data_IF_307270429722
#
_entry.id   IF_307270429722
#
_cell.length_a   1.000
_cell.length_b   1.000
_cell.length_c   1.000
_cell.angle_alpha   90.00
_cell.angle_beta   90.00
_cell.angle_gamma   90.00
#
_symmetry.space_group_name_H-M   'P 1'
#
loop_
_entity.id
_entity.type
_entity.pdbx_description
1 polymer ?
#
# COMPACT_ATOMS: atom_id res chain seq x y z
N UNK A 1 34.91 1.43 -1.75
CA UNK A 1 33.78 2.57 -2.25
C UNK A 1 32.56 1.52 -2.08
N UNK A 2 31.64 1.79 -1.07
CA UNK A 2 30.64 0.51 -0.58
C UNK A 2 29.67 1.08 -1.40
N UNK A 3 29.18 0.66 -2.41
CA UNK A 3 27.33 0.68 -2.39
C UNK A 3 26.62 0.87 -1.48
N UNK A 4 26.19 1.73 -0.68
CA UNK A 4 24.85 1.58 -0.02
C UNK A 4 23.87 2.11 -0.74
N UNK A 5 22.92 1.30 -1.19
CA UNK A 5 22.10 1.72 -2.38
C UNK A 5 20.84 1.99 -1.38
N UNK A 6 20.56 3.24 -1.53
CA UNK A 6 19.75 4.06 -0.63
C UNK A 6 18.37 3.00 -1.65
N UNK A 7 17.59 1.88 -0.81
CA UNK A 7 16.63 1.18 -0.97
C UNK A 7 15.62 1.94 -0.84
N UNK A 8 14.84 3.46 -0.48
CA UNK A 8 14.38 4.58 -0.10
C UNK A 8 13.12 4.55 -1.35
N UNK A 9 13.23 4.20 -2.41
CA UNK A 9 12.58 4.49 -3.76
C UNK A 9 11.86 3.02 -4.11
N UNK A 10 12.34 1.86 -3.33
CA UNK A 10 11.37 0.51 -3.42
C UNK A 10 10.19 0.34 -2.60
N UNK A 11 9.20 -0.32 -2.98
CA UNK A 11 8.36 -0.74 -2.39
C UNK A 11 8.76 -1.90 -1.29
N UNK A 12 10.09 -2.28 -2.01
CA UNK A 12 10.00 -3.94 -0.62
C UNK A 12 10.23 -3.64 0.67
N UNK A 13 9.81 -3.32 1.64
CA UNK A 13 10.17 -3.53 3.56
C UNK A 13 9.02 -3.54 3.72
N UNK A 14 8.99 -3.12 5.37
CA UNK A 14 7.72 -3.56 6.19
C UNK A 14 7.37 -1.62 6.06
N UNK A 15 5.78 -1.86 6.04
CA UNK A 15 5.21 -0.31 6.01
C UNK A 15 3.84 -0.64 7.21
N UNK A 16 4.11 0.09 8.79
CA UNK A 16 3.06 0.21 9.35
C UNK A 16 2.09 1.57 8.86
N UNK A 17 0.72 1.45 8.82
CA UNK A 17 -0.32 2.66 8.55
C UNK A 17 -0.18 3.05 9.56
N UNK A 18 -0.07 4.45 8.59
CA UNK A 18 -0.16 5.83 9.69
C UNK A 18 -0.98 6.74 9.27
N UNK A 19 -2.10 6.40 8.69
CA UNK A 19 -3.58 7.29 8.27
C UNK A 19 -4.14 7.04 7.34
N UNK A 20 -5.07 7.50 6.98
CA UNK A 20 -5.96 7.17 5.88
C UNK A 20 -6.92 8.49 5.09
N UNK A 21 -7.27 8.34 4.06
CA UNK A 21 -8.09 9.81 3.78
C UNK A 21 -9.03 9.14 2.93
N UNK A 22 -10.24 9.45 3.39
CA UNK A 22 -11.56 9.39 2.92
C UNK A 22 -12.27 10.49 2.71
N UNK A 23 -12.85 10.64 1.70
CA UNK A 23 -13.68 11.38 0.83
C UNK A 23 -15.30 11.18 1.10
N UNK A 24 -16.11 11.44 1.44
CA UNK A 24 -17.92 11.60 1.20
C UNK A 24 -18.38 13.00 0.52
N UNK A 25 -18.21 13.38 -0.47
CA UNK A 25 -18.80 14.50 -1.21
C UNK A 25 -18.11 15.62 -1.09
N UNK A 26 -17.86 16.29 0.16
CA UNK A 26 -17.52 17.25 0.81
C UNK A 26 -16.44 17.69 2.02
N UNK A 27 -16.55 16.40 2.49
CA UNK A 27 -15.30 16.17 3.72
C UNK A 27 -14.11 15.14 4.00
N UNK A 28 -13.02 15.49 4.19
CA UNK A 28 -11.93 15.10 3.95
C UNK A 28 -11.70 14.35 5.43
N UNK A 29 -11.61 13.44 6.00
CA UNK A 29 -11.69 12.45 7.21
C UNK A 29 -10.23 11.85 7.07
N UNK A 30 -9.30 12.85 7.99
CA UNK A 30 -8.23 11.96 8.39
C UNK A 30 -8.28 11.21 9.33
N UNK A 31 -8.08 9.98 9.87
CA UNK A 31 -7.80 9.26 11.07
C UNK A 31 -6.81 8.71 11.21
N UNK A 32 -6.56 9.28 12.59
CA UNK A 32 -5.17 8.57 13.18
C UNK A 32 -5.85 7.44 13.33
N UNK A 33 -5.21 6.08 13.24
CA UNK A 33 -5.57 5.32 13.00
C UNK A 33 -5.42 4.09 14.29
N UNK A 34 -5.77 3.49 15.38
CA UNK A 34 -5.48 2.69 16.39
C UNK A 34 -5.39 1.34 16.10
N UNK A 35 -5.70 1.09 14.76
CA UNK A 35 -5.53 -0.31 14.43
C UNK A 35 -4.21 -0.66 14.24
N UNK A 36 -2.92 -1.24 14.60
CA UNK A 36 -1.86 -1.98 14.01
C UNK A 36 -2.11 -2.35 12.79
N UNK A 37 -2.17 -1.74 11.65
CA UNK A 37 -1.92 -2.39 10.11
C UNK A 37 -0.78 -2.22 10.05
N UNK A 38 -0.08 -3.40 9.35
CA UNK A 38 1.70 -3.63 9.01
C UNK A 38 1.15 -4.68 7.46
N UNK A 39 2.03 -4.02 6.55
CA UNK A 39 1.75 -4.76 5.08
C UNK A 39 3.84 -4.75 5.16
N UNK A 40 3.83 -5.78 4.68
CA UNK A 40 5.22 -6.15 4.28
C UNK A 40 5.01 -6.74 2.87
N UNK A 41 6.21 -6.09 1.78
CA UNK A 41 6.59 -6.76 0.78
C UNK A 41 7.77 -7.01 0.15
N UNK A 42 7.75 -8.12 0.03
CA UNK A 42 9.67 -8.95 0.16
C UNK A 42 9.89 -9.15 -1.73
N UNK A 43 10.54 -9.17 -1.50
CA UNK A 43 11.63 -9.22 -3.71
C UNK A 43 11.32 -10.80 -4.50
N UNK A 44 10.95 -11.26 -3.73
CA UNK A 44 10.25 -12.68 -4.21
C UNK A 44 8.41 -12.13 -4.81
N UNK A 45 8.23 -11.22 -4.91
CA UNK A 45 6.93 -10.45 -5.19
C UNK A 45 5.39 -11.08 -4.36
N UNK A 46 6.16 -11.96 -2.68
CA UNK A 46 5.08 -12.11 -1.79
C UNK A 46 4.93 -10.61 -1.47
N UNK A 47 3.37 -10.42 -0.18
CA UNK A 47 3.28 -9.46 0.92
C UNK A 47 2.30 -10.26 1.30
N UNK A 48 2.45 -9.68 2.71
CA UNK A 48 2.10 -10.05 4.41
C UNK A 48 1.28 -9.20 4.34
N UNK A 49 0.66 -8.75 5.03
CA UNK A 49 -0.22 -7.99 5.86
C UNK A 49 -1.15 -8.67 6.97
N UNK A 50 -0.39 -7.79 7.78
CA UNK A 50 -1.11 -7.96 9.49
C UNK A 50 -2.09 -6.72 9.84
N UNK A 51 -3.55 -7.37 10.31
CA UNK A 51 -4.40 -6.17 10.65
C UNK A 51 -5.42 -6.89 11.41
N UNK A 52 -4.99 -6.16 13.08
CA UNK A 52 -5.67 -6.43 14.23
C UNK A 52 -5.97 -7.85 14.61
N UNK A 53 -4.34 -8.63 14.80
CA UNK A 53 -4.37 -9.82 15.14
C UNK A 53 -4.13 -10.91 14.22
N UNK A 54 -4.87 -10.11 12.75
CA UNK A 54 -5.20 -11.15 11.77
C UNK A 54 -4.58 -11.40 10.48
N UNK A 55 -3.64 -12.31 10.01
CA UNK A 55 -2.77 -12.20 9.04
C UNK A 55 -3.45 -12.49 7.30
N UNK A 56 -2.92 -12.04 6.36
CA UNK A 56 -3.08 -12.08 4.67
C UNK A 56 -1.46 -12.32 4.19
N UNK A 57 -1.36 -13.34 3.25
CA UNK A 57 -0.20 -13.84 2.82
C UNK A 57 -0.37 -13.79 1.81
N UNK A 58 -0.15 -13.25 0.21
CA UNK A 58 -0.74 -13.26 -0.81
C UNK A 58 0.69 -12.91 -1.77
N UNK A 59 0.05 -12.99 -3.03
CA UNK A 59 0.96 -12.28 -4.54
C UNK A 59 1.07 -10.48 -4.24
N UNK A 60 1.86 -10.30 -4.57
CA UNK A 60 1.91 -9.09 -5.15
C UNK A 60 2.82 -8.75 -6.37
N UNK A 61 2.67 -7.66 -7.13
CA UNK A 61 3.21 -7.55 -8.45
C UNK A 61 3.17 -6.10 -9.17
N UNK A 62 3.80 -5.24 -9.91
CA UNK A 62 3.59 -3.96 -10.30
C UNK A 62 3.17 -4.25 -11.77
N UNK A 63 2.57 -3.93 -12.15
CA UNK A 63 1.97 -3.80 -13.76
C UNK A 63 2.10 -3.19 -15.03
N UNK A 64 2.09 -3.04 -16.07
CA UNK A 64 2.55 -2.51 -17.49
C UNK A 64 2.35 -0.98 -17.00
N UNK A 65 1.47 -0.78 -16.53
CA UNK A 65 0.86 0.84 -15.97
C UNK A 65 1.81 1.22 -14.71
N UNK A 66 2.80 0.63 -13.85
CA UNK A 66 3.35 1.24 -12.92
C UNK A 66 1.79 0.86 -11.72
N UNK A 67 1.13 0.25 -11.69
CA UNK A 67 0.00 0.05 -10.51
C UNK A 67 0.94 -1.46 -9.33
N UNK A 68 0.70 -1.08 -8.44
CA UNK A 68 0.77 -1.91 -7.29
C UNK A 68 -0.32 -3.09 -7.51
N UNK A 69 -0.67 -4.30 -7.92
CA UNK A 69 -1.63 -5.07 -8.06
C UNK A 69 -1.39 -6.32 -6.83
N UNK A 70 -2.15 -6.54 -5.76
CA UNK A 70 -2.50 -7.26 -5.04
C UNK A 70 -3.76 -8.27 -4.90
N UNK A 71 -2.76 -9.74 -4.92
CA UNK A 71 -3.77 -10.82 -5.52
C UNK A 71 -4.39 -10.95 -4.40
N UNK A 72 -5.81 -11.47 -4.40
CA UNK A 72 -6.63 -12.58 -3.25
C UNK A 72 -6.89 -13.89 -4.03
N UNK A 73 -5.70 -15.02 -3.21
CA UNK A 73 -5.84 -15.93 -3.97
C UNK A 73 -7.52 -16.87 -3.72
N UNK A 74 -7.82 -16.51 -2.22
CA UNK A 74 -8.89 -16.88 -1.48
C UNK A 74 -10.40 -16.43 -2.41
N UNK A 75 -10.55 -15.10 -3.06
CA UNK A 75 -11.67 -14.84 -3.62
C UNK A 75 -11.48 -14.87 -4.97
N UNK A 76 -10.16 -15.12 -5.87
CA UNK A 76 -9.77 -14.49 -6.75
C UNK A 76 -9.86 -13.28 -7.40
N UNK A 77 -9.66 -12.11 -6.61
CA UNK A 77 -9.76 -11.05 -6.58
C UNK A 77 -8.74 -10.53 -6.75
N UNK A 78 -8.47 -8.81 -6.93
CA UNK A 78 -6.87 -8.43 -7.50
C UNK A 78 -7.91 -6.49 -6.72
N UNK A 79 -6.64 -6.24 -6.49
CA UNK A 79 -6.93 -4.82 -5.73
C UNK A 79 -6.26 -3.93 -6.48
N UNK A 80 -5.72 -2.97 -7.07
CA UNK A 80 -5.42 -2.25 -7.81
C UNK A 80 -4.66 -0.79 -6.89
N UNK A 81 -3.27 -0.29 -6.82
CA UNK A 81 -3.15 0.78 -6.54
C UNK A 81 -2.15 1.81 -6.94
N UNK A 82 -2.84 3.19 -7.53
CA UNK A 82 -1.50 4.25 -7.65
C UNK A 82 -0.87 4.11 -6.38
N UNK A 83 0.80 4.15 -6.40
CA UNK A 83 1.51 4.41 -5.43
C UNK A 83 2.56 5.21 -5.88
N UNK A 84 2.81 6.14 -4.43
CA UNK A 84 4.21 6.67 -4.49
C UNK A 84 4.96 6.61 -3.54
N UNK A 85 6.11 6.85 -3.63
CA UNK A 85 7.24 7.05 -2.44
C UNK A 85 7.65 7.96 -2.24
N UNK A 86 7.68 8.61 -0.61
CA UNK A 86 8.18 9.99 -0.46
C UNK A 86 9.40 9.48 0.40
N UNK A 87 11.02 9.42 0.60
CA UNK A 87 11.47 8.74 1.69
C UNK A 87 11.05 7.53 2.57
N UNK A 88 10.37 7.48 3.58
CA UNK A 88 10.01 7.06 4.42
C UNK A 88 8.60 6.92 4.41
N UNK A 89 7.93 7.49 3.38
CA UNK A 89 6.13 7.38 3.40
C UNK A 89 5.92 6.68 2.10
N UNK A 90 4.65 5.60 1.98
CA UNK A 90 4.32 4.77 1.09
C UNK A 90 2.89 5.56 1.22
N UNK A 91 2.35 6.06 -0.25
CA UNK A 91 1.05 6.51 -0.29
C UNK A 91 0.31 5.45 -1.28
N UNK A 92 -0.73 4.94 -0.83
CA UNK A 92 -1.55 3.97 -1.47
C UNK A 92 -2.84 4.50 -2.31
N UNK A 93 -3.40 4.83 -3.58
CA UNK A 93 -4.25 5.33 -3.67
C UNK A 93 -4.85 4.15 -4.68
N UNK A 94 -6.62 3.83 -4.29
CA UNK A 94 -7.25 2.62 -4.93
C UNK A 94 -7.61 3.16 -6.21
N UNK A 95 -7.31 2.15 -7.08
CA UNK A 95 -7.78 2.57 -8.48
C UNK A 95 -8.76 1.53 -9.03
N UNK A 96 -9.33 1.48 -10.15
CA UNK A 96 -10.14 0.76 -11.21
C UNK A 96 -9.18 -0.22 -11.87
N UNK A 97 -8.83 -1.40 -12.49
CA UNK A 97 -8.32 -1.31 -13.59
C UNK A 97 -7.74 -0.97 -14.38
N UNK A 98 -8.33 0.25 -14.49
CA UNK A 98 -8.26 1.43 -15.96
C UNK A 98 -7.44 2.23 -15.62
N UNK A 99 -7.35 2.58 -14.31
CA UNK A 99 -6.18 3.73 -13.11
C UNK A 99 -7.52 4.52 -12.76
N UNK A 100 -9.22 4.49 -12.91
CA UNK A 100 -9.60 5.77 -12.36
C UNK A 100 -10.11 5.52 -10.86
N UNK A 101 -9.86 6.75 -10.22
CA UNK A 101 -10.06 6.37 -8.73
C UNK A 101 -11.10 5.56 -8.51
N UNK A 102 -11.51 5.02 -7.42
CA UNK A 102 -12.86 4.16 -6.81
C UNK A 102 -13.76 4.92 -5.99
N UNK A 103 -13.30 6.14 -5.80
CA UNK A 103 -13.45 7.27 -4.39
C UNK A 103 -13.76 8.72 -5.19
N UNK A 104 -14.48 9.45 -5.57
CA UNK A 104 -14.44 11.22 -5.59
C UNK A 104 -13.81 11.98 -5.62
N UNK A 105 -13.71 12.01 -4.17
CA UNK A 105 -12.37 12.72 -3.38
C UNK A 105 -11.25 11.66 -3.23
N UNK A 106 -10.81 10.49 -3.30
CA UNK A 106 -9.40 9.64 -3.35
C UNK A 106 -9.48 8.82 -2.00
N UNK A 107 -9.24 7.56 -2.03
CA UNK A 107 -9.52 6.56 -1.06
C UNK A 107 -7.93 6.24 -0.63
N UNK A 108 -7.02 7.03 0.17
CA UNK A 108 -5.17 7.31 0.45
C UNK A 108 -5.46 6.24 1.65
N UNK A 109 -4.62 5.73 1.09
CA UNK A 109 -3.75 4.97 2.64
C UNK A 109 -2.18 5.60 2.70
N UNK A 110 -1.93 6.02 3.82
CA UNK A 110 -0.80 6.54 4.15
C UNK A 110 0.30 5.75 4.80
N UNK A 111 1.50 4.59 4.39
CA UNK A 111 2.10 4.27 5.30
C UNK A 111 3.54 4.51 5.54
N UNK A 112 4.14 4.62 6.96
CA UNK A 112 5.45 4.83 6.75
C UNK A 112 6.05 3.42 6.99
N UNK A 113 7.62 3.44 6.77
CA UNK A 113 8.36 2.43 6.95
C UNK A 113 8.91 1.79 8.20
N UNK A 114 8.74 1.16 8.61
CA UNK A 114 9.62 0.35 9.75
C UNK A 114 10.85 0.31 9.27
N UNK A 115 11.99 0.81 9.85
CA UNK A 115 13.05 0.64 9.73
C UNK A 115 13.46 -1.10 10.44
N UNK A 116 14.20 -1.50 9.82
CA UNK A 116 14.96 -3.26 10.27
C UNK A 116 16.22 -2.92 11.49
#
# INVERSE_FOLDING_TARGET
>A
MSCQSNDNTTIIGIWQLSGSRYGTGAEIISHEIDSEIVIKFEKNGNYREYTNGKQISDRYFINNKDFLVLLNSKTKDSIFYSYQIKGNKLILDEVDKNGSFMCDEGCSSFYKRLEE
#
